data_IF_145971095450
#
_entry.id   IF_145971095450
#
_cell.length_a   1.000
_cell.length_b   1.000
_cell.length_c   1.000
_cell.angle_alpha   90.00
_cell.angle_beta   90.00
_cell.angle_gamma   90.00
#
_symmetry.space_group_name_H-M   'P 1'
#
loop_
_entity.id
_entity.type
_entity.pdbx_description
1 polymer ?
#
# COMPACT_ATOMS: atom_id res chain seq x y z
N UNK A 1 -13.92 -9.57 -30.16
CA UNK A 1 -12.81 -10.91 -28.79
C UNK A 1 -12.49 -11.87 -29.99
N UNK A 2 -11.11 -12.28 -29.21
CA UNK A 2 -10.59 -12.96 -30.18
C UNK A 2 -11.36 -14.51 -29.53
N UNK A 3 -11.03 -15.36 -30.35
CA UNK A 3 -11.71 -16.78 -31.04
C UNK A 3 -10.64 -17.42 -29.95
N UNK A 4 -10.97 -18.24 -29.00
CA UNK A 4 -10.00 -19.03 -28.31
C UNK A 4 -10.40 -18.64 -26.80
N UNK A 5 -9.55 -19.70 -25.84
CA UNK A 5 -10.54 -19.71 -24.68
C UNK A 5 -9.27 -18.36 -24.05
N UNK A 6 -9.73 -16.71 -23.11
CA UNK A 6 -9.45 -16.09 -22.30
C UNK A 6 -9.06 -16.17 -21.05
N UNK A 7 -8.00 -16.53 -20.52
CA UNK A 7 -7.54 -16.73 -19.69
C UNK A 7 -7.12 -15.33 -18.67
N UNK A 8 -7.73 -14.95 -17.47
CA UNK A 8 -6.80 -13.44 -16.97
C UNK A 8 -5.70 -13.60 -15.76
N UNK A 9 -4.92 -12.65 -16.09
CA UNK A 9 -3.67 -12.24 -15.68
C UNK A 9 -3.45 -10.92 -14.73
N UNK A 10 -3.48 -11.00 -13.39
CA UNK A 10 -3.14 -9.60 -13.17
C UNK A 10 -1.94 -9.36 -12.56
N UNK A 11 -1.53 -8.18 -12.82
CA UNK A 11 -0.18 -7.95 -12.53
C UNK A 11 -0.12 -6.31 -12.48
N UNK A 12 0.16 -6.04 -11.25
CA UNK A 12 1.23 -5.08 -10.55
C UNK A 12 2.07 -4.02 -11.65
N UNK A 13 2.28 -3.37 -10.63
CA UNK A 13 4.18 -2.43 -10.51
C UNK A 13 4.99 -3.61 -10.19
N UNK A 14 6.35 -3.34 -10.55
CA UNK A 14 7.15 -4.18 -10.22
C UNK A 14 7.54 -4.44 -8.82
N UNK A 15 6.87 -5.63 -7.89
CA UNK A 15 7.46 -5.67 -6.15
C UNK A 15 8.43 -5.26 -6.31
N UNK A 16 9.01 -4.38 -5.05
CA UNK A 16 9.88 -4.63 -4.80
C UNK A 16 11.19 -5.63 -4.86
N UNK A 17 11.10 -6.85 -4.55
CA UNK A 17 11.96 -7.82 -5.43
C UNK A 17 12.23 -8.00 -6.44
N UNK A 18 11.33 -7.64 -7.64
CA UNK A 18 11.80 -7.33 -8.81
C UNK A 18 12.51 -6.35 -9.15
N UNK A 19 12.35 -4.73 -8.19
CA UNK A 19 12.84 -3.97 -8.30
C UNK A 19 14.67 -4.25 -8.14
N UNK A 20 14.79 -4.92 -7.16
CA UNK A 20 16.06 -5.72 -6.63
C UNK A 20 16.72 -6.25 -7.39
N UNK A 21 15.89 -6.94 -8.13
CA UNK A 21 16.53 -7.71 -9.44
C UNK A 21 17.27 -6.73 -10.34
N UNK A 22 16.11 -6.03 -10.98
CA UNK A 22 16.17 -4.83 -12.02
C UNK A 22 17.32 -3.75 -12.11
N UNK A 23 17.90 -3.44 -10.55
CA UNK A 23 18.54 -2.50 -10.45
C UNK A 23 20.42 -3.21 -10.16
N UNK A 24 20.52 -4.62 -10.16
CA UNK A 24 21.50 -5.43 -9.88
C UNK A 24 21.54 -5.58 -8.26
N UNK A 25 20.40 -5.96 -7.48
CA UNK A 25 20.59 -6.49 -6.24
C UNK A 25 20.59 -7.76 -6.18
N UNK A 26 20.53 -8.68 -6.99
CA UNK A 26 20.22 -10.13 -6.77
C UNK A 26 20.72 -10.92 -5.74
N UNK A 27 21.52 -10.78 -4.96
CA UNK A 27 21.75 -11.00 -3.70
C UNK A 27 21.14 -10.24 -2.33
N UNK A 28 20.55 -9.32 -2.47
CA UNK A 28 19.45 -9.23 -1.59
C UNK A 28 18.42 -9.61 -2.13
N UNK A 29 17.76 -9.18 -2.91
CA UNK A 29 16.51 -10.29 -3.72
C UNK A 29 16.41 -11.63 -2.69
N UNK A 30 17.83 -12.72 -3.24
CA UNK A 30 17.46 -13.69 -2.51
C UNK A 30 17.84 -13.92 -1.19
N UNK A 31 18.48 -12.80 -0.77
CA UNK A 31 18.65 -12.69 0.92
C UNK A 31 17.16 -12.81 1.15
N UNK A 32 16.42 -11.72 0.51
CA UNK A 32 14.42 -11.59 1.28
C UNK A 32 13.48 -12.84 0.60
N UNK A 33 14.18 -12.99 0.08
CA UNK A 33 13.54 -14.62 -0.36
C UNK A 33 13.55 -15.68 0.25
N UNK A 34 14.84 -15.61 1.13
CA UNK A 34 15.02 -16.95 2.29
C UNK A 34 14.88 -16.81 3.68
N UNK A 35 14.59 -15.79 4.07
CA UNK A 35 14.99 -14.78 5.42
C UNK A 35 13.88 -15.38 6.02
N UNK A 36 14.31 -16.18 7.61
CA UNK A 36 13.45 -16.33 8.57
C UNK A 36 13.23 -15.51 9.96
N UNK A 37 12.13 -15.24 10.11
CA UNK A 37 12.18 -14.17 11.32
C UNK A 37 12.68 -14.51 12.68
N UNK A 38 13.40 -15.54 12.53
CA UNK A 38 14.13 -15.63 13.79
C UNK A 38 15.61 -15.39 13.31
N UNK A 39 15.95 -15.07 12.11
CA UNK A 39 17.58 -14.72 11.72
C UNK A 39 17.83 -13.21 12.11
N UNK A 40 18.60 -12.50 12.60
CA UNK A 40 18.95 -11.47 12.81
C UNK A 40 19.31 -10.77 11.37
N UNK A 41 18.69 -9.57 10.98
CA UNK A 41 19.28 -9.16 9.79
C UNK A 41 20.78 -7.97 10.45
N UNK A 42 21.45 -8.46 9.73
CA UNK A 42 22.60 -7.43 9.99
C UNK A 42 22.76 -5.49 9.69
N UNK A 43 22.71 -5.42 10.76
CA UNK A 43 22.99 -3.57 10.55
C UNK A 43 23.04 -2.95 9.12
N UNK A 44 24.24 -3.40 8.36
CA UNK A 44 24.62 -2.68 7.34
C UNK A 44 23.66 -3.52 5.75
N UNK A 45 23.26 -4.65 6.46
CA UNK A 45 22.31 -5.18 5.05
C UNK A 45 20.72 -4.43 5.05
N UNK A 46 20.59 -4.41 6.48
CA UNK A 46 19.30 -3.47 6.99
C UNK A 46 18.75 -2.16 6.48
N UNK A 47 20.65 -1.36 6.94
CA UNK A 47 20.74 0.63 5.88
C UNK A 47 20.54 0.29 4.96
N UNK A 48 21.25 -0.88 4.09
CA UNK A 48 21.38 -0.91 2.74
C UNK A 48 19.90 -1.37 1.95
N UNK A 49 18.96 -1.86 2.61
CA UNK A 49 17.77 -2.03 1.76
C UNK A 49 16.86 -1.05 2.54
N UNK A 50 16.98 -0.50 3.32
CA UNK A 50 15.92 0.70 3.60
C UNK A 50 16.29 1.84 2.54
N UNK A 51 17.60 1.93 2.24
CA UNK A 51 18.38 2.92 1.35
C UNK A 51 17.47 2.81 -0.07
N UNK A 52 17.71 1.29 -0.31
CA UNK A 52 16.90 0.95 -1.83
C UNK A 52 15.28 1.04 -1.52
N UNK A 53 14.47 0.91 -0.59
CA UNK A 53 13.68 1.13 -0.43
C UNK A 53 12.90 3.01 -0.43
N UNK A 54 13.63 3.74 -0.02
CA UNK A 54 13.70 5.07 -0.72
C UNK A 54 13.78 5.41 -1.44
N UNK A 55 14.96 5.11 -2.63
CA UNK A 55 14.93 5.24 -4.04
C UNK A 55 13.65 4.39 -4.96
N UNK A 56 13.07 3.03 -4.04
CA UNK A 56 12.20 2.55 -4.68
C UNK A 56 10.67 3.69 -4.36
N UNK A 57 10.56 4.44 -3.56
CA UNK A 57 9.74 5.64 -2.97
C UNK A 57 9.79 6.68 -4.39
N UNK A 58 10.69 6.99 -4.38
CA UNK A 58 11.24 7.61 -6.26
C UNK A 58 10.83 7.44 -7.38
N UNK A 59 11.38 6.35 -7.70
CA UNK A 59 11.06 5.24 -8.92
C UNK A 59 9.98 5.07 -9.24
N UNK A 60 9.29 4.56 -7.95
CA UNK A 60 8.28 3.36 -8.16
C UNK A 60 8.35 1.58 -8.34
N UNK A 61 7.57 1.15 -9.39
CA UNK A 61 6.93 -0.40 -9.60
C UNK A 61 6.86 -0.13 -11.15
N UNK A 62 7.16 0.96 -11.70
CA UNK A 62 6.22 1.15 -13.52
C UNK A 62 7.77 0.37 -13.36
N UNK A 63 8.03 -0.29 -14.95
CA UNK A 63 8.94 -1.11 -15.16
C UNK A 63 10.25 -0.02 -16.28
N UNK A 64 9.19 0.91 -16.86
CA UNK A 64 10.04 1.87 -17.90
C UNK A 64 10.79 2.58 -17.14
N UNK A 65 10.27 2.99 -15.77
CA UNK A 65 10.76 3.86 -14.65
C UNK A 65 11.99 3.36 -13.79
N UNK A 66 11.79 1.98 -13.76
CA UNK A 66 12.97 1.19 -13.15
C UNK A 66 13.93 1.35 -14.07
N UNK A 67 13.77 0.77 -15.60
CA UNK A 67 14.71 0.42 -16.34
C UNK A 67 15.70 1.71 -16.41
N UNK A 68 14.88 3.16 -16.65
CA UNK A 68 15.62 4.35 -16.98
C UNK A 68 16.71 4.55 -15.85
N UNK A 69 16.22 4.50 -14.13
CA UNK A 69 16.88 4.47 -13.41
C UNK A 69 18.30 3.66 -13.44
N UNK A 70 17.57 2.47 -13.47
CA UNK A 70 18.69 1.51 -13.92
C UNK A 70 19.86 1.50 -15.06
N UNK A 71 20.06 2.10 -15.92
CA UNK A 71 20.78 2.21 -17.01
C UNK A 71 21.60 3.65 -16.64
N UNK A 72 21.05 5.12 -15.88
CA UNK A 72 21.57 5.94 -16.19
C UNK A 72 22.09 6.05 -14.53
N UNK A 73 21.52 5.60 -13.73
CA UNK A 73 21.50 5.46 -12.26
C UNK A 73 21.22 7.00 -11.72
N UNK A 74 20.06 8.26 -12.42
CA UNK A 74 19.74 9.19 -11.85
C UNK A 74 18.32 9.23 -11.72
N UNK A 75 17.72 10.16 -11.35
CA UNK A 75 16.39 9.97 -10.88
C UNK A 75 15.83 10.69 -11.82
N UNK A 76 16.90 11.77 -12.88
CA UNK A 76 16.14 12.77 -13.92
C UNK A 76 15.69 11.96 -14.80
N UNK A 77 16.10 10.74 -15.25
CA UNK A 77 15.76 10.21 -16.48
C UNK A 77 14.32 8.80 -15.79
N UNK A 78 14.28 8.52 -15.26
CA UNK A 78 12.93 7.79 -14.47
C UNK A 78 11.80 9.19 -13.88
N UNK A 79 12.19 10.40 -13.55
CA UNK A 79 11.27 11.31 -13.57
C UNK A 79 10.62 11.87 -15.03
N UNK A 80 11.32 11.84 -16.14
CA UNK A 80 10.79 12.46 -17.56
C UNK A 80 9.51 11.02 -17.44
N UNK A 81 10.14 9.81 -17.43
CA UNK A 81 9.46 9.11 -17.78
C UNK A 81 8.35 8.95 -16.98
N UNK A 82 8.43 8.66 -15.71
CA UNK A 82 6.78 9.25 -15.23
C UNK A 82 5.96 10.14 -15.20
N UNK A 83 6.73 11.45 -15.43
CA UNK A 83 5.78 12.89 -15.85
C UNK A 83 5.13 12.47 -17.18
N UNK A 84 5.93 11.72 -17.87
CA UNK A 84 4.96 10.89 -19.45
C UNK A 84 4.08 10.19 -19.05
N UNK A 85 4.32 9.19 -18.07
CA UNK A 85 2.92 7.93 -17.80
C UNK A 85 2.13 8.55 -17.42
N UNK A 86 1.86 9.80 -16.25
CA UNK A 86 0.95 10.79 -16.10
C UNK A 86 0.36 11.16 -16.95
N UNK A 87 0.80 12.33 -17.57
CA UNK A 87 0.53 12.68 -18.66
C UNK A 87 -0.32 11.98 -19.62
N UNK A 88 0.56 10.89 -20.49
CA UNK A 88 -0.58 9.81 -20.96
C UNK A 88 -1.79 9.72 -20.27
N UNK A 89 -1.50 9.19 -19.34
CA UNK A 89 -3.11 8.47 -18.78
C UNK A 89 -3.80 10.27 -18.54
N UNK A 90 -3.37 11.07 -18.07
CA UNK A 90 -4.56 12.30 -18.19
C UNK A 90 -5.18 12.48 -19.60
N UNK A 91 -4.15 11.92 -20.41
CA UNK A 91 -5.07 11.74 -22.35
C UNK A 91 -5.70 10.74 -22.57
N UNK A 92 -5.50 9.82 -22.16
CA UNK A 92 -6.15 8.88 -22.58
C UNK A 92 -7.86 8.54 -21.89
N UNK A 93 -7.79 8.77 -20.61
CA UNK A 93 -9.06 9.38 -20.31
C UNK A 93 -9.99 10.52 -21.00
N UNK A 94 -9.42 10.71 -22.16
CA UNK A 94 -10.10 11.57 -23.19
C UNK A 94 -10.91 11.14 -24.35
N UNK A 95 -10.91 9.11 -24.54
CA UNK A 95 -10.88 8.84 -26.06
C UNK A 95 -12.38 9.30 -26.15
N UNK A 96 -13.26 9.16 -25.40
CA UNK A 96 -14.98 8.31 -25.40
C UNK A 96 -15.92 8.94 -24.59
N UNK A 97 -15.91 10.41 -24.10
CA UNK A 97 -16.73 10.43 -23.04
C UNK A 97 -16.96 12.16 -23.38
N UNK A 98 -18.03 12.90 -23.03
CA UNK A 98 -18.08 14.14 -23.23
C UNK A 98 -16.85 14.86 -22.73
N UNK A 99 -16.87 16.41 -22.68
CA UNK A 99 -15.51 17.17 -22.20
C UNK A 99 -15.84 17.41 -20.66
N UNK A 100 -16.95 17.57 -19.63
CA UNK A 100 -17.61 18.02 -18.77
C UNK A 100 -17.11 16.77 -18.08
N UNK A 101 -17.58 15.62 -18.70
CA UNK A 101 -16.88 14.56 -17.59
C UNK A 101 -15.30 13.89 -18.08
N UNK A 102 -14.52 14.43 -18.58
CA UNK A 102 -13.26 14.20 -18.61
C UNK A 102 -12.20 14.86 -17.56
N UNK A 103 -12.86 16.24 -17.69
CA UNK A 103 -12.14 17.36 -16.47
C UNK A 103 -12.46 16.52 -15.32
N UNK A 104 -13.51 15.82 -15.03
CA UNK A 104 -13.67 15.48 -13.70
C UNK A 104 -12.68 14.04 -13.34
N UNK A 105 -12.85 12.98 -14.55
CA UNK A 105 -11.89 12.34 -13.87
C UNK A 105 -10.42 12.95 -14.25
N UNK A 106 -9.99 13.79 -14.73
CA UNK A 106 -8.54 14.43 -14.56
C UNK A 106 -8.60 14.61 -13.14
N UNK A 107 -9.66 15.71 -12.43
CA UNK A 107 -9.95 16.16 -11.35
C UNK A 107 -9.62 15.57 -10.47
N UNK A 108 -10.49 13.98 -10.38
CA UNK A 108 -10.17 12.90 -9.49
C UNK A 108 -9.24 12.26 -9.32
N UNK A 109 -8.69 11.65 -10.47
CA UNK A 109 -6.96 11.34 -10.98
C UNK A 109 -5.73 12.19 -9.96
N UNK A 110 -6.14 13.41 -10.36
CA UNK A 110 -4.88 14.22 -9.87
C UNK A 110 -5.01 14.41 -8.49
N UNK A 111 -6.47 14.06 -7.78
CA UNK A 111 -6.48 14.60 -6.56
C UNK A 111 -6.24 13.04 -5.48
N UNK A 112 -6.11 11.88 -5.80
CA UNK A 112 -6.33 10.49 -5.55
C UNK A 112 -4.84 10.70 -4.73
N UNK A 113 -3.80 11.05 -5.10
CA UNK A 113 -2.10 10.99 -5.01
C UNK A 113 -2.14 11.87 -3.22
N UNK A 114 -3.00 12.91 -3.29
CA UNK A 114 -3.25 13.71 -2.08
C UNK A 114 -4.13 13.11 -1.11
N UNK A 115 -4.83 11.68 -1.45
CA UNK A 115 -5.66 11.65 -0.28
C UNK A 115 -5.46 10.31 0.23
N UNK A 116 -4.35 9.48 0.08
CA UNK A 116 -3.93 8.22 0.59
C UNK A 116 -4.00 8.13 1.93
N UNK A 117 -4.41 7.14 2.13
CA UNK A 117 -4.31 6.75 3.48
C UNK A 117 -6.14 6.95 4.18
N UNK A 118 -6.29 8.22 3.97
CA UNK A 118 -7.66 8.73 4.27
C UNK A 118 -8.75 8.32 3.69
N UNK A 119 -10.04 8.12 4.75
CA UNK A 119 -10.93 7.56 3.77
C UNK A 119 -11.23 8.70 2.67
N UNK A 120 -12.13 8.01 1.65
CA UNK A 120 -12.53 8.90 0.36
C UNK A 120 -13.47 9.82 0.73
N UNK A 121 -13.68 10.68 0.23
CA UNK A 121 -15.16 11.83 0.79
C UNK A 121 -14.72 12.35 -0.56
N UNK A 122 -16.00 12.23 -1.32
CA UNK A 122 -16.64 12.77 -2.26
C UNK A 122 -16.29 14.89 -2.45
N UNK A 123 -16.46 15.04 -1.44
CA UNK A 123 -16.69 16.38 -1.11
C UNK A 123 -15.15 16.99 -1.01
N UNK A 124 -14.32 16.21 -0.75
CA UNK A 124 -12.63 17.01 -0.89
C UNK A 124 -12.17 16.69 -2.85
N UNK A 125 -12.94 16.18 -3.68
CA UNK A 125 -12.39 16.34 -4.71
C UNK A 125 -13.20 17.31 -5.25
N UNK A 126 -14.53 17.67 -5.11
CA UNK A 126 -15.07 18.91 -5.42
C UNK A 126 -16.42 19.28 -5.14
N UNK A 127 -17.38 20.19 -4.44
CA UNK A 127 -18.17 20.42 -3.78
C UNK A 127 -19.11 21.12 -4.95
N UNK A 128 -19.01 21.32 -6.21
CA UNK A 128 -19.46 21.73 -6.85
C UNK A 128 -20.56 20.47 -8.01
N UNK A 129 -19.52 19.28 -8.13
CA UNK A 129 -19.64 17.79 -8.78
C UNK A 129 -21.35 17.25 -8.19
N UNK A 130 -21.48 16.51 -8.57
CA UNK A 130 -22.61 15.79 -7.55
C UNK A 130 -21.80 14.48 -7.42
N UNK A 131 -21.91 14.25 -6.26
CA UNK A 131 -21.18 12.79 -5.28
C UNK A 131 -21.23 11.76 -6.50
N UNK A 132 -22.10 11.09 -7.01
CA UNK A 132 -22.82 10.19 -8.09
C UNK A 132 -21.40 10.06 -9.24
N UNK A 133 -21.20 11.69 -9.93
CA UNK A 133 -20.68 12.09 -11.13
C UNK A 133 -18.79 11.79 -10.32
N UNK A 134 -18.58 11.81 -9.09
CA UNK A 134 -17.31 12.12 -9.15
C UNK A 134 -16.76 10.49 -8.75
N UNK A 135 -18.14 9.48 -8.35
CA UNK A 135 -18.27 7.95 -8.09
C UNK A 135 -18.16 7.68 -8.94
N UNK A 136 -18.68 7.80 -10.16
CA UNK A 136 -18.43 7.17 -11.59
C UNK A 136 -17.17 7.77 -12.40
N UNK A 137 -16.26 8.71 -12.14
CA UNK A 137 -15.37 8.74 -12.78
C UNK A 137 -14.08 7.91 -11.72
N UNK A 138 -14.35 8.36 -10.71
CA UNK A 138 -13.30 6.80 -10.26
C UNK A 138 -13.74 5.77 -10.27
N UNK A 139 -14.89 5.07 -10.35
CA UNK A 139 -15.05 3.58 -11.09
C UNK A 139 -14.43 3.56 -12.26
N UNK A 140 -14.47 4.48 -13.38
CA UNK A 140 -13.42 4.59 -14.55
C UNK A 140 -12.11 4.07 -14.50
N UNK A 141 -11.68 4.98 -13.43
CA UNK A 141 -9.93 5.06 -12.54
C UNK A 141 -9.90 3.71 -12.62
N UNK A 142 -10.84 2.80 -11.54
CA UNK A 142 -10.72 1.76 -10.87
C UNK A 142 -10.05 0.16 -12.08
N UNK A 143 -11.58 0.53 -13.12
CA UNK A 143 -11.44 -0.14 -14.06
C UNK A 143 -10.30 -0.01 -14.77
N UNK A 144 -9.84 1.06 -15.10
CA UNK A 144 -8.51 1.56 -16.00
C UNK A 144 -7.11 0.66 -15.15
N UNK A 145 -7.35 0.10 -13.78
CA UNK A 145 -6.55 -0.24 -12.70
C UNK A 145 -5.69 0.79 -12.85
N UNK A 146 -5.73 2.71 -12.47
CA UNK A 146 -4.53 3.65 -12.12
C UNK A 146 -5.13 3.75 -10.76
N UNK A 147 -6.33 3.56 -10.33
CA UNK A 147 -6.52 3.41 -8.75
C UNK A 147 -7.12 2.11 -8.31
N UNK A 148 -7.24 1.90 -6.74
CA UNK A 148 -7.70 1.00 -6.80
C UNK A 148 -8.80 1.10 -5.17
N UNK A 149 -9.73 0.60 -4.67
CA UNK A 149 -10.27 1.03 -3.71
C UNK A 149 -10.38 0.03 -2.50
N UNK A 150 -9.71 0.22 -1.46
CA UNK A 150 -9.44 -0.43 -0.50
C UNK A 150 -11.09 -0.30 0.80
N UNK A 151 -11.85 -1.75 0.85
CA UNK A 151 -12.88 -1.32 1.06
C UNK A 151 -12.79 -1.60 2.97
N UNK A 152 -14.13 -0.81 3.15
CA UNK A 152 -13.88 -1.31 4.94
C UNK A 152 -14.77 -2.97 4.92
N UNK A 153 -14.08 -3.16 5.93
CA UNK A 153 -14.85 -4.22 6.38
C UNK A 153 -14.85 -4.81 7.73
N UNK A 154 -16.13 -5.49 8.06
CA UNK A 154 -16.11 -5.71 9.58
C UNK A 154 -14.90 -6.76 9.80
N UNK A 155 -14.74 -7.62 8.96
CA UNK A 155 -13.56 -8.49 9.65
C UNK A 155 -14.17 -9.72 10.49
N UNK A 156 -15.15 -10.34 10.66
CA UNK A 156 -15.72 -11.02 11.62
C UNK A 156 -15.38 -12.18 11.29
N UNK A 157 -15.38 -12.78 9.78
CA UNK A 157 -15.01 -13.90 8.96
C UNK A 157 -14.03 -13.71 8.30
N UNK A 158 -13.71 -15.31 7.27
CA UNK A 158 -12.97 -14.94 5.97
C UNK A 158 -14.47 -15.66 4.67
N UNK A 159 -14.49 -15.01 3.66
CA UNK A 159 -13.62 -14.12 3.12
C UNK A 159 -14.47 -12.92 3.22
N UNK A 160 -13.16 -12.27 2.99
CA UNK A 160 -12.90 -10.60 4.19
C UNK A 160 -14.55 -9.54 3.26
N UNK A 161 -14.51 -9.87 1.76
CA UNK A 161 -15.29 -9.35 0.96
C UNK A 161 -16.91 -9.30 1.66
N UNK A 162 -16.96 -10.43 2.07
CA UNK A 162 -18.53 -10.73 2.61
C UNK A 162 -19.05 -10.03 3.78
N UNK A 163 -18.47 -8.95 4.09
CA UNK A 163 -18.79 -8.12 5.21
C UNK A 163 -18.00 -6.92 4.70
N UNK A 164 -17.95 -6.59 3.27
CA UNK A 164 -17.64 -5.11 2.88
C UNK A 164 -18.42 -4.48 2.82
N UNK A 165 -18.16 -2.84 3.11
CA UNK A 165 -19.01 -1.81 2.65
C UNK A 165 -18.31 -0.87 1.78
N UNK A 166 -19.20 -1.03 0.76
CA UNK A 166 -19.15 -0.04 -0.49
C UNK A 166 -19.08 1.45 -0.27
N UNK A 167 -19.79 1.83 0.81
CA UNK A 167 -19.64 2.96 1.53
C UNK A 167 -18.58 3.92 1.55
N UNK A 168 -17.72 2.94 2.15
CA UNK A 168 -16.87 3.56 2.94
C UNK A 168 -14.89 2.35 2.98
N UNK A 169 -14.37 3.58 2.20
CA UNK A 169 -13.17 2.76 1.43
C UNK A 169 -12.27 4.08 1.12
N UNK A 170 -10.88 3.71 1.33
CA UNK A 170 -9.50 4.33 0.96
C UNK A 170 -9.44 4.14 -0.35
N UNK A 171 -8.37 4.80 -1.08
CA UNK A 171 -8.07 4.73 -2.44
C UNK A 171 -6.19 4.72 -2.30
N UNK A 172 -6.03 3.65 -3.37
CA UNK A 172 -4.56 3.75 -3.36
C UNK A 172 -4.23 4.22 -5.23
N UNK A 173 -3.28 4.89 -5.23
CA UNK A 173 -3.07 5.04 -6.77
C UNK A 173 -2.23 3.53 -7.31
N UNK A 174 -1.89 3.23 -8.89
CA UNK A 174 -1.40 2.34 -9.32
C UNK A 174 0.06 2.28 -8.68
N UNK A 175 0.91 3.38 -8.57
CA UNK A 175 2.49 3.29 -7.77
C UNK A 175 2.45 4.24 -7.37
N UNK A 176 3.74 3.83 -6.44
CA UNK A 176 4.09 5.01 -5.20
C UNK A 176 5.18 5.97 -6.09
N UNK A 177 5.81 5.70 -7.08
CA UNK A 177 6.42 6.71 -7.75
C UNK A 177 6.28 7.84 -8.56
N UNK A 178 4.98 7.50 -9.29
CA UNK A 178 3.70 8.19 -9.77
C UNK A 178 2.63 9.07 -8.72
N UNK A 179 2.62 8.81 -7.73
CA UNK A 179 2.14 9.41 -6.29
C UNK A 179 3.24 10.03 -6.13
N UNK A 180 4.92 9.80 -5.92
CA UNK A 180 6.42 11.11 -5.63
C UNK A 180 5.77 11.88 -6.57
N UNK A 181 6.05 11.55 -7.66
CA UNK A 181 6.15 12.66 -8.80
C UNK A 181 4.79 13.79 -8.54
N UNK A 182 3.56 13.00 -8.88
CA UNK A 182 2.33 13.77 -8.88
C UNK A 182 2.25 14.88 -7.36
N UNK A 183 2.73 14.62 -6.93
CA UNK A 183 3.13 15.69 -5.35
C UNK A 183 4.33 16.42 -5.65
N UNK A 184 4.84 16.15 -6.68
CA UNK A 184 6.43 17.03 -6.62
C UNK A 184 7.37 16.88 -5.59
N UNK A 185 7.30 15.19 -5.10
CA UNK A 185 8.45 14.93 -4.31
C UNK A 185 9.75 14.68 -4.82
N UNK A 186 10.47 15.82 -5.16
CA UNK A 186 12.36 15.44 -5.25
C UNK A 186 12.81 14.44 -4.18
N UNK A 187 14.22 13.81 -5.28
CA UNK A 187 14.67 12.58 -4.83
C UNK A 187 15.62 13.58 -3.50
N UNK A 188 15.88 14.59 -3.60
CA UNK A 188 16.77 16.20 -2.63
C UNK A 188 16.00 15.97 -1.35
N UNK A 189 14.61 16.38 -2.00
CA UNK A 189 13.41 16.54 -0.61
C UNK A 189 13.56 15.69 0.13
N UNK A 190 13.92 14.08 -0.26
CA UNK A 190 13.90 12.92 0.59
C UNK A 190 14.92 12.27 1.15
N UNK A 191 16.14 13.02 0.59
CA UNK A 191 17.39 13.06 1.23
C UNK A 191 17.53 13.93 2.34
N UNK A 192 17.50 14.91 2.33
CA UNK A 192 17.56 16.30 3.02
C UNK A 192 16.88 16.31 4.38
N UNK A 193 15.66 15.24 4.18
CA UNK A 193 15.22 14.78 5.69
C UNK A 193 15.66 13.56 5.66
N UNK A 194 16.19 14.13 7.25
CA UNK A 194 16.80 13.32 8.24
C UNK A 194 15.88 11.67 8.73
N UNK A 195 16.17 10.51 8.68
CA UNK A 195 15.00 9.84 9.32
C UNK A 195 13.82 10.40 9.87
N UNK A 196 13.59 11.15 10.56
CA UNK A 196 12.47 11.52 11.68
C UNK A 196 11.63 12.30 10.62
N UNK A 197 11.63 12.64 9.15
CA UNK A 197 10.97 13.02 8.04
C UNK A 197 10.77 12.16 6.79
N UNK A 198 11.15 11.53 7.25
CA UNK A 198 10.43 9.94 5.80
C UNK A 198 9.21 9.68 6.62
N UNK A 199 9.52 9.21 8.15
CA UNK A 199 8.46 9.16 8.97
C UNK A 199 7.17 10.12 9.03
N UNK A 200 7.28 11.33 8.26
CA UNK A 200 6.40 12.22 8.15
C UNK A 200 5.33 11.66 6.51
N UNK A 201 5.73 10.91 6.18
CA UNK A 201 5.11 10.29 4.64
C UNK A 201 4.28 9.68 4.75
N UNK A 202 3.69 8.91 6.31
CA UNK A 202 2.55 7.76 6.44
C UNK A 202 2.08 7.48 4.97
N UNK A 203 1.50 8.38 4.32
CA UNK A 203 0.92 7.91 3.01
C UNK A 203 1.39 7.18 2.18
N UNK A 204 3.05 7.79 1.77
CA UNK A 204 3.49 7.01 0.94
C UNK A 204 3.76 5.60 1.39
N UNK A 205 4.11 5.50 2.81
CA UNK A 205 4.00 4.21 3.35
C UNK A 205 3.17 3.36 3.55
N UNK A 206 1.88 3.96 3.14
CA UNK A 206 0.36 3.22 3.30
C UNK A 206 0.37 2.82 1.66
N UNK A 207 0.75 3.98 1.08
CA UNK A 207 0.39 3.33 -0.61
C UNK A 207 1.80 2.36 -1.13
N UNK A 208 3.12 2.33 -0.23
CA UNK A 208 3.86 1.23 -0.90
C UNK A 208 3.40 -0.08 0.03
N UNK A 209 2.73 -0.55 1.05
CA UNK A 209 2.21 -1.12 1.73
C UNK A 209 1.31 -1.98 0.75
N UNK A 210 0.25 -0.86 0.70
CA UNK A 210 -1.23 -1.42 -0.11
C UNK A 210 -0.94 -1.77 -1.15
N UNK A 211 -0.31 -1.15 -1.88
CA UNK A 211 0.32 -1.48 -3.41
C UNK A 211 0.55 -3.14 -3.47
N UNK A 212 1.62 -3.50 -3.07
CA UNK A 212 2.22 -4.96 -2.29
C UNK A 212 1.06 -5.41 -2.10
N UNK A 213 0.59 -5.79 -1.21
CA UNK A 213 -0.37 -6.17 -0.43
C UNK A 213 -1.58 -6.54 -1.04
N UNK A 214 -2.26 -5.60 -2.61
CA UNK A 214 -2.87 -5.36 -3.14
C UNK A 214 -2.58 -6.88 -4.38
N UNK A 215 -1.36 -7.52 -4.50
CA UNK A 215 -1.32 -8.61 -5.51
C UNK A 215 -0.25 -9.56 -4.24
N UNK A 216 -0.74 -9.82 -3.21
CA UNK A 216 -0.91 -10.86 -2.37
C UNK A 216 -1.33 -12.15 -2.65
N UNK A 217 -2.24 -11.99 -3.58
CA UNK A 217 -3.08 -13.05 -3.67
C UNK A 217 -2.57 -13.72 -5.02
N UNK A 218 -2.84 -15.20 -5.61
CA UNK A 218 -2.58 -15.98 -6.78
C UNK A 218 -3.04 -14.94 -8.36
N UNK A 219 -2.15 -14.40 -8.88
CA UNK A 219 -2.54 -13.41 -10.03
C UNK A 219 -3.52 -13.78 -11.10
N UNK A 220 -4.42 -14.51 -11.17
CA UNK A 220 -5.18 -15.19 -11.37
C UNK A 220 -6.17 -14.65 -10.83
N UNK A 221 -6.09 -14.38 -9.12
CA UNK A 221 -7.07 -13.79 -8.83
C UNK A 221 -7.24 -12.32 -8.89
N UNK A 222 -8.79 -11.80 -8.85
CA UNK A 222 -8.61 -10.14 -8.74
C UNK A 222 -8.20 -9.44 -7.41
N UNK A 223 -7.65 -8.41 -7.71
CA UNK A 223 -6.75 -7.98 -6.78
C UNK A 223 -7.58 -7.33 -5.87
N UNK A 224 -7.47 -7.58 -4.23
CA UNK A 224 -8.49 -7.34 -3.83
C UNK A 224 -7.94 -6.62 -2.66
N UNK A 225 -7.95 -5.74 -1.43
CA UNK A 225 -7.82 -4.95 -0.21
C UNK A 225 -8.73 -4.55 0.75
N UNK A 226 -8.81 -4.72 1.56
CA UNK A 226 -9.38 -4.29 3.03
C UNK A 226 -9.25 -3.38 3.94
N UNK A 227 -9.52 -2.81 4.78
CA UNK A 227 -8.86 -1.63 5.78
C UNK A 227 -10.15 -1.91 7.14
N UNK A 228 -9.91 -1.73 8.32
CA UNK A 228 -10.97 -1.52 9.14
C UNK A 228 -10.88 -0.28 10.13
N UNK A 229 -12.28 0.05 10.47
CA UNK A 229 -12.53 0.86 11.13
C UNK A 229 -13.58 1.28 12.24
N UNK A 230 -13.65 1.34 13.39
CA UNK A 230 -14.67 1.27 13.96
C UNK A 230 -15.19 2.44 13.92
N UNK A 231 -16.58 2.07 13.82
CA UNK A 231 -17.78 3.68 13.87
C UNK A 231 -18.53 3.47 14.72
N UNK A 232 -18.07 3.55 16.10
CA UNK A 232 -18.23 3.74 17.32
C UNK A 232 -18.42 5.72 17.74
N UNK A 233 -19.35 6.56 17.65
CA UNK A 233 -18.80 8.13 18.13
C UNK A 233 -18.20 8.14 19.06
N UNK A 234 -17.61 7.34 20.29
CA UNK A 234 -17.16 7.40 21.52
C UNK A 234 -15.56 6.45 21.40
N UNK A 235 -15.36 6.22 20.32
CA UNK A 235 -14.08 5.29 20.19
C UNK A 235 -14.00 4.97 18.80
N UNK A 236 -13.37 5.93 18.29
CA UNK A 236 -12.66 5.68 16.62
C UNK A 236 -11.64 5.03 17.01
N UNK A 237 -11.55 3.75 16.13
CA UNK A 237 -10.11 3.28 16.09
C UNK A 237 -10.80 3.16 14.51
N UNK A 238 -8.94 2.32 13.67
CA UNK A 238 -8.84 2.38 12.32
C UNK A 238 -7.38 1.71 12.36
N UNK A 239 -7.64 0.53 11.31
CA UNK A 239 -5.75 -0.21 11.08
C UNK A 239 -6.14 0.03 9.75
N UNK A 240 -4.86 0.11 9.04
CA UNK A 240 -4.61 0.68 7.36
C UNK A 240 -4.87 -0.48 6.64
N UNK A 241 -4.90 -1.73 7.01
CA UNK A 241 -5.22 -2.48 6.06
C UNK A 241 -5.58 -4.19 7.21
N UNK A 242 -6.15 -4.72 6.42
CA UNK A 242 -6.58 -6.14 6.85
C UNK A 242 -6.55 -6.83 5.41
N UNK A 243 -6.13 -8.14 5.89
CA UNK A 243 -6.04 -9.46 5.19
C UNK A 243 -6.23 -10.49 5.32
N UNK A 244 -6.75 -11.37 4.33
CA UNK A 244 -6.67 -12.85 4.82
C UNK A 244 -5.68 -13.85 3.82
N UNK A 245 -4.95 -14.65 4.83
CA UNK A 245 -3.90 -14.86 4.50
C UNK A 245 -3.98 -16.62 4.74
N UNK A 246 -3.92 -18.20 4.36
CA UNK A 246 -4.51 -19.19 4.84
C UNK A 246 -5.92 -19.35 6.04
N UNK A 247 -6.83 -18.58 5.56
CA UNK A 247 -7.58 -18.67 6.44
C UNK A 247 -7.74 -17.85 8.20
N UNK A 248 -7.16 -17.47 7.72
CA UNK A 248 -6.28 -15.99 9.11
C UNK A 248 -6.77 -14.88 8.71
N UNK A 249 -7.09 -13.97 9.68
CA UNK A 249 -7.50 -12.83 9.22
C UNK A 249 -6.62 -11.59 9.95
N UNK A 250 -5.46 -11.25 9.43
CA UNK A 250 -4.22 -10.38 9.83
C UNK A 250 -4.89 -9.10 9.75
N UNK A 251 -4.61 -8.56 10.87
CA UNK A 251 -4.59 -6.85 10.63
C UNK A 251 -3.50 -6.09 10.69
N UNK A 252 -3.07 -4.97 9.81
CA UNK A 252 -1.91 -4.43 9.48
C UNK A 252 -1.90 -2.83 9.73
N UNK A 253 -1.05 -2.63 10.46
CA UNK A 253 -1.01 -1.37 10.98
C UNK A 253 0.69 -0.74 10.34
N UNK A 254 0.30 -0.08 8.92
CA UNK A 254 1.96 0.89 8.75
C UNK A 254 1.88 2.27 9.54
N UNK A 255 3.42 2.26 9.27
CA UNK A 255 3.92 3.85 10.41
C UNK A 255 5.48 3.38 9.52
N UNK A 256 5.86 4.85 9.07
CA UNK A 256 6.78 5.40 8.73
C UNK A 256 7.70 5.48 9.37
N UNK A 257 7.16 5.74 10.78
CA UNK A 257 8.40 5.43 12.23
C UNK A 257 8.82 4.35 13.20
N UNK A 258 9.75 4.24 14.05
CA UNK A 258 9.90 3.59 15.04
C UNK A 258 9.21 3.30 16.22
N UNK A 259 8.10 4.64 16.41
CA UNK A 259 7.50 4.49 17.87
C UNK A 259 5.96 4.90 17.14
N UNK A 260 5.16 4.28 17.78
CA UNK A 260 3.49 4.38 18.37
C UNK A 260 2.70 3.60 18.82
N UNK A 261 1.75 4.47 19.73
CA UNK A 261 0.92 3.73 20.13
C UNK A 261 0.16 2.53 19.30
N UNK A 262 0.20 1.12 19.06
CA UNK A 262 -0.74 0.70 18.67
C UNK A 262 -2.40 0.23 19.16
N UNK A 263 -3.24 1.29 19.35
CA UNK A 263 -4.20 1.10 20.10
C UNK A 263 -5.26 0.84 19.32
N UNK A 264 -5.47 0.81 18.62
CA UNK A 264 -6.21 0.24 17.28
C UNK A 264 -6.21 -0.93 16.87
N UNK A 265 -5.29 -1.48 16.52
CA UNK A 265 -4.42 -3.14 16.47
C UNK A 265 -5.09 -3.92 17.73
N UNK A 266 -4.57 -3.44 19.04
CA UNK A 266 -4.94 -4.25 20.53
C UNK A 266 -6.36 -4.07 20.61
N UNK A 267 -6.97 -3.56 19.74
CA UNK A 267 -8.66 -2.91 20.04
C UNK A 267 -9.27 -4.11 19.19
N UNK A 268 -8.81 -4.13 17.97
CA UNK A 268 -8.72 -4.82 16.94
C UNK A 268 -8.94 -6.88 16.96
N UNK A 269 -7.76 -6.84 17.29
CA UNK A 269 -7.31 -7.96 17.87
C UNK A 269 -8.77 -8.72 19.33
N UNK A 270 -9.10 -7.87 19.74
CA UNK A 270 -9.57 -8.19 21.23
C UNK A 270 -11.25 -8.29 20.84
N UNK A 271 -11.50 -7.44 19.79
CA UNK A 271 -12.98 -7.56 19.49
C UNK A 271 -12.87 -8.67 18.63
N UNK A 272 -11.75 -9.12 17.28
CA UNK A 272 -12.08 -10.21 16.74
C UNK A 272 -11.85 -11.41 17.36
N UNK A 273 -10.84 -11.38 18.38
CA UNK A 273 -10.68 -12.67 18.72
C UNK A 273 -9.58 -13.15 17.66
N UNK A 274 -8.64 -12.62 17.63
CA UNK A 274 -7.11 -12.79 16.56
C UNK A 274 -6.25 -12.67 17.60
N UNK A 275 -5.04 -13.30 17.30
CA UNK A 275 -4.00 -13.96 18.12
C UNK A 275 -2.76 -13.62 17.20
N UNK A 276 -2.72 -12.95 15.75
CA UNK A 276 -1.73 -12.23 15.40
C UNK A 276 -2.16 -10.87 15.13
N UNK A 277 -0.72 -9.69 15.33
CA UNK A 277 -0.90 -8.45 14.58
C UNK A 277 0.11 -8.28 13.92
N UNK A 278 0.51 -7.18 13.37
CA UNK A 278 1.10 -7.31 12.25
C UNK A 278 1.83 -5.88 11.98
N UNK A 279 2.66 -5.06 11.93
CA UNK A 279 2.92 -4.02 12.16
C UNK A 279 4.17 -4.03 10.60
N UNK A 280 4.30 -2.75 9.72
CA UNK A 280 5.44 -2.87 9.42
C UNK A 280 5.64 -0.89 9.46
N UNK A 281 7.32 -1.30 9.34
CA UNK A 281 7.72 -0.12 9.69
C UNK A 281 9.38 0.14 9.14
N UNK A 282 10.25 0.68 9.56
CA UNK A 282 11.54 1.32 9.03
C UNK A 282 13.06 0.70 10.35
N UNK A 283 12.11 0.22 11.38
CA UNK A 283 12.92 -0.91 12.25
C UNK A 283 13.45 -2.50 11.86
N UNK A 284 14.46 -3.00 12.15
CA UNK A 284 14.76 -4.37 12.02
C UNK A 284 13.35 -4.83 12.76
N UNK A 285 13.36 -6.21 11.89
CA UNK A 285 12.08 -7.50 11.97
C UNK A 285 12.41 -8.09 13.52
N UNK A 286 10.96 -7.78 14.13
CA UNK A 286 10.90 -8.62 15.47
C UNK A 286 9.85 -8.68 15.31
N UNK A 287 9.57 -10.17 16.41
CA UNK A 287 8.72 -11.06 16.79
C UNK A 287 8.18 -11.22 18.43
N UNK A 288 7.54 -10.73 18.75
CA UNK A 288 7.18 -11.40 20.52
C UNK A 288 5.95 -11.77 20.56
N UNK A 289 5.45 -12.34 21.59
CA UNK A 289 4.42 -13.20 22.04
C UNK A 289 4.14 -12.27 23.22
N UNK A 290 3.28 -11.48 23.62
CA UNK A 290 3.00 -10.56 24.45
C UNK A 290 1.54 -10.38 25.13
N UNK A 291 1.61 -9.77 26.26
CA UNK A 291 0.39 -9.77 26.92
C UNK A 291 0.18 -8.20 26.85
N UNK A 292 -0.84 -7.63 26.52
CA UNK A 292 -1.32 -6.15 26.54
C UNK A 292 -2.55 -5.88 27.35
N UNK A 293 -2.24 -5.21 28.59
CA UNK A 293 -3.78 -4.70 29.07
C UNK A 293 -4.26 -3.67 28.36
N UNK A 294 -5.66 -3.34 28.37
CA UNK A 294 -6.68 -2.42 27.48
C UNK A 294 -7.35 -1.38 28.59
N UNK A 295 -7.64 -0.18 28.13
CA UNK A 295 -8.21 0.42 29.26
C UNK A 295 -9.48 -0.16 29.45
N UNK A 296 -10.03 -0.73 29.56
CA UNK A 296 -11.02 -1.93 30.17
C UNK A 296 -11.10 -2.42 31.40
N UNK A 297 -9.33 -2.56 31.41
CA UNK A 297 -8.96 -3.78 32.22
C UNK A 297 -9.04 -4.89 31.79
N UNK A 298 -8.96 -5.52 30.57
CA UNK A 298 -9.10 -6.91 30.24
C UNK A 298 -7.20 -7.08 29.54
N UNK A 299 -7.11 -8.20 29.46
CA UNK A 299 -5.76 -8.31 28.86
C UNK A 299 -5.99 -9.04 27.59
N UNK A 300 -4.64 -9.27 26.20
CA UNK A 300 -4.97 -9.22 25.25
C UNK A 300 -3.71 -10.70 25.22
N UNK A 301 -3.77 -12.12 24.66
CA UNK A 301 -2.47 -12.22 24.56
C UNK A 301 -2.47 -12.37 22.84
N UNK A 302 -1.07 -12.27 22.42
CA UNK A 302 -1.12 -11.99 21.01
C UNK A 302 0.50 -12.41 20.51
N UNK A 303 0.34 -12.65 19.29
CA UNK A 303 1.88 -12.63 18.57
C UNK A 303 2.31 -11.15 17.95
N UNK A 304 2.88 -10.59 17.65
CA UNK A 304 3.24 -9.38 17.33
C UNK A 304 4.39 -9.25 16.26
N UNK A 305 4.10 -9.26 15.46
CA UNK A 305 5.04 -9.34 14.03
C UNK A 305 5.25 -8.07 13.72
N UNK A 306 6.83 -7.50 13.82
CA UNK A 306 7.02 -6.62 13.13
C UNK A 306 7.61 -6.55 12.21
N UNK A 307 7.52 -6.06 10.75
CA UNK A 307 8.66 -6.32 9.79
C UNK A 307 9.17 -4.73 9.57
N UNK A 308 10.03 -4.86 8.72
CA UNK A 308 10.64 -3.61 7.99
C UNK A 308 9.91 -3.37 6.56
N UNK A 309 9.57 -2.34 5.89
CA UNK A 309 8.98 -1.85 5.08
C UNK A 309 9.61 -3.51 3.91
N UNK A 310 10.65 -3.53 3.33
CA UNK A 310 11.04 -4.26 2.34
C UNK A 310 10.75 -5.40 2.52
N UNK A 311 10.18 -6.31 3.44
CA UNK A 311 9.76 -7.58 3.79
C UNK A 311 8.15 -7.95 3.38
N UNK A 312 7.31 -6.78 3.10
CA UNK A 312 5.95 -7.04 2.37
C UNK A 312 5.80 -8.09 1.69
N UNK A 313 6.47 -7.96 0.31
CA UNK A 313 6.12 -9.41 -0.14
C UNK A 313 6.70 -10.84 0.27
N UNK A 314 7.12 -10.40 1.55
CA UNK A 314 7.28 -11.85 2.23
C UNK A 314 5.81 -12.26 3.86
N UNK A 315 5.01 -11.43 3.42
CA UNK A 315 4.50 -11.56 5.03
C UNK A 315 3.55 -12.63 4.62
N UNK A 316 3.32 -13.17 3.41
CA UNK A 316 2.59 -14.54 3.71
C UNK A 316 2.98 -15.48 4.09
N UNK A 317 4.37 -15.66 3.70
CA UNK A 317 5.80 -16.31 4.27
C UNK A 317 5.75 -16.80 6.29
N UNK A 318 5.89 -15.39 6.57
CA UNK A 318 6.44 -14.98 7.70
C UNK A 318 5.41 -14.98 8.57
N UNK A 319 3.99 -14.90 8.22
CA UNK A 319 3.16 -14.89 9.14
C UNK A 319 2.79 -15.90 9.29
N UNK A 320 3.01 -17.37 8.80
CA UNK A 320 2.83 -18.42 8.70
C UNK A 320 4.03 -19.05 9.58
N UNK A 321 4.80 -18.66 9.86
CA UNK A 321 5.95 -19.57 10.21
C UNK A 321 5.60 -19.12 12.19
N UNK A 322 4.75 -20.25 12.65
CA UNK A 322 4.43 -20.38 14.29
C UNK A 322 3.54 -21.15 14.59
#
# INVERSE_FOLDING_TARGET
>A
MPVGRIEYLHLGPMSFAEFLLAVGEKALADFLAHYQICEEIPKPIHDKLMDLVKIYFITGGMPESIKAYAEDKTFKTSEKVKQSILSTYRDDFGKYASITKHDLIRKVFNKIPTMIGNKFKYSHISCENKPACIATALNQLCLARVAWKVHHTCANGVPLGAEQNDRFFKVLFLDIGLVSTSLGLSYLNLMEVDELNFVNNGSLAEQFIGQHLLYLQMPYEEPNLYYWAREKKSSSAELDYVISNAGQIIPIEVKAGKTGQMKSLHLFLKEKQRHLGVRFNSAPPSQIDTSTKLPDGSSIDFRFLSLPLYLVGQLSRLSQCG
#
